data_IF_480305070940
#
_entry.id   IF_480305070940
#
_cell.length_a   1.000
_cell.length_b   1.000
_cell.length_c   1.000
_cell.angle_alpha   90.00
_cell.angle_beta   90.00
_cell.angle_gamma   90.00
#
_symmetry.space_group_name_H-M   'P 1'
#
loop_
_entity.id
_entity.type
_entity.pdbx_description
1 polymer ?
#
# COMPACT_ATOMS: atom_id res chain seq x y z
N UNK A 1 -0.42 2.38 11.21
CA UNK A 1 -0.77 2.20 9.74
C UNK A 1 -2.29 2.84 9.19
N UNK A 2 -2.44 2.38 8.12
CA UNK A 2 -3.96 3.33 7.51
C UNK A 2 -5.25 2.67 8.82
N UNK A 3 -5.16 1.25 8.85
CA UNK A 3 -6.11 0.94 9.79
C UNK A 3 -6.46 1.58 11.10
N UNK A 4 -5.27 1.73 11.67
CA UNK A 4 -5.01 3.08 13.11
C UNK A 4 -5.85 4.14 12.61
N UNK A 5 -5.33 4.63 11.64
CA UNK A 5 -5.90 6.12 11.40
C UNK A 5 -7.46 6.10 11.17
N UNK A 6 -8.38 4.65 10.51
CA UNK A 6 -9.32 4.73 10.30
C UNK A 6 -10.55 4.74 11.91
N UNK A 7 -9.77 3.85 12.16
CA UNK A 7 -10.36 3.23 13.93
C UNK A 7 -10.25 4.60 14.81
N UNK A 8 -9.07 5.21 14.90
CA UNK A 8 -9.14 6.40 15.48
C UNK A 8 -10.22 7.61 14.96
N UNK A 9 -10.18 7.65 14.09
CA UNK A 9 -11.24 8.72 13.35
C UNK A 9 -12.77 8.47 13.80
N UNK A 10 -12.81 6.97 14.56
CA UNK A 10 -14.34 6.46 15.04
C UNK A 10 -14.79 5.76 14.23
N UNK A 11 -13.93 5.30 13.00
CA UNK A 11 -14.58 4.08 12.06
C UNK A 11 -14.53 2.99 12.04
N UNK A 12 -15.55 1.79 11.60
CA UNK A 12 -15.01 0.14 11.88
C UNK A 12 -13.95 -0.03 10.52
N UNK A 13 -12.96 -0.25 11.27
CA UNK A 13 -11.79 -0.59 9.78
C UNK A 13 -11.99 -1.90 9.46
N UNK A 14 -12.11 -2.05 8.00
CA UNK A 14 -12.33 -3.52 6.69
C UNK A 14 -11.34 -2.80 5.60
N UNK A 15 -11.36 -4.45 5.34
CA UNK A 15 -10.10 -4.75 3.81
C UNK A 15 -11.09 -5.57 2.81
N UNK A 16 -11.02 -4.92 1.67
CA UNK A 16 -11.72 -5.86 0.57
C UNK A 16 -10.76 -6.16 -0.45
N UNK A 17 -10.93 -7.46 -0.63
CA UNK A 17 -9.36 -7.57 -1.69
C UNK A 17 -9.90 -7.66 -2.98
N UNK A 18 -9.37 -6.63 -3.77
CA UNK A 18 -9.54 -6.85 -5.39
C UNK A 18 -8.69 -7.70 -5.71
N UNK A 19 -7.28 -7.81 -5.97
CA UNK A 19 -6.74 -8.68 -6.47
C UNK A 19 -5.24 -9.22 -6.36
N UNK A 20 -4.96 -10.13 -6.87
CA UNK A 20 -3.41 -10.73 -6.52
C UNK A 20 -3.02 -11.27 -7.60
N UNK A 21 -1.91 -10.82 -7.93
CA UNK A 21 -0.96 -11.00 -9.12
C UNK A 21 0.19 -11.32 -9.00
N UNK A 22 0.84 -11.75 -9.82
CA UNK A 22 2.18 -12.16 -10.45
C UNK A 22 2.63 -11.67 -11.64
N UNK A 23 3.27 -10.64 -11.52
CA UNK A 23 4.09 -9.85 -12.92
C UNK A 23 5.21 -9.53 -13.11
N UNK A 24 5.67 -9.46 -14.33
CA UNK A 24 6.79 -8.85 -14.39
C UNK A 24 7.16 -7.60 -13.95
N UNK A 25 8.30 -6.81 -13.22
CA UNK A 25 8.65 -5.70 -12.58
C UNK A 25 9.03 -4.76 -14.18
N UNK A 26 8.30 -3.67 -14.08
CA UNK A 26 8.37 -2.54 -15.04
C UNK A 26 9.88 -2.54 -14.55
N UNK A 27 10.21 -1.19 -15.37
CA UNK A 27 12.01 -0.46 -15.22
C UNK A 27 10.97 0.75 -14.22
N UNK A 28 10.45 1.10 -13.90
CA UNK A 28 10.28 1.87 -12.17
C UNK A 28 10.14 0.88 -10.99
N UNK A 29 9.28 -0.27 -11.52
CA UNK A 29 8.84 -1.00 -10.46
C UNK A 29 10.27 -1.58 -9.74
N UNK A 30 11.01 -2.27 -10.93
CA UNK A 30 12.48 -2.40 -10.67
C UNK A 30 13.41 -1.28 -9.61
N UNK A 31 13.26 0.05 -10.18
CA UNK A 31 13.74 0.83 -9.37
C UNK A 31 13.45 0.97 -8.24
N UNK A 32 12.12 1.39 -8.04
CA UNK A 32 11.51 1.16 -6.37
C UNK A 32 12.28 -0.09 -5.66
N UNK A 33 11.82 -1.00 -6.30
CA UNK A 33 12.50 -2.33 -5.57
C UNK A 33 14.42 -2.90 -5.39
N UNK A 34 14.68 -2.29 -5.88
CA UNK A 34 15.91 -2.28 -6.09
C UNK A 34 16.51 -3.75 -6.81
N UNK A 35 15.65 -4.46 -7.80
CA UNK A 35 15.55 -5.60 -8.75
C UNK A 35 15.57 -5.37 -9.63
N UNK A 36 15.66 -6.07 -10.66
CA UNK A 36 15.97 -6.41 -12.58
C UNK A 36 14.72 -6.22 -12.96
N UNK A 37 14.66 -5.70 -13.96
CA UNK A 37 13.83 -5.10 -14.83
C UNK A 37 13.11 -6.62 -14.90
N UNK A 38 11.69 -6.93 -15.72
CA UNK A 38 11.17 -8.30 -15.59
C UNK A 38 11.25 -9.14 -14.36
N UNK A 39 12.12 -9.11 -13.44
CA UNK A 39 12.25 -10.14 -12.10
C UNK A 39 10.57 -9.91 -11.87
N UNK A 40 10.15 -11.08 -11.33
CA UNK A 40 8.46 -11.30 -10.89
C UNK A 40 8.65 -10.70 -10.00
N UNK A 41 7.67 -9.71 -9.84
CA UNK A 41 6.85 -9.36 -8.85
C UNK A 41 4.73 -9.76 -8.25
N UNK A 42 4.94 -10.14 -6.62
CA UNK A 42 3.81 -9.78 -6.66
C UNK A 42 2.77 -8.48 -6.41
N UNK A 43 1.99 -8.54 -6.47
CA UNK A 43 0.94 -7.54 -6.87
C UNK A 43 -0.42 -8.01 -6.33
N UNK A 44 -0.48 -6.51 -5.08
CA UNK A 44 -1.81 -6.71 -4.40
C UNK A 44 -2.64 -5.76 -4.12
N UNK A 45 -4.21 -5.57 -4.61
CA UNK A 45 -4.60 -4.50 -4.55
C UNK A 45 -5.84 -5.21 -3.62
N UNK A 46 -6.23 -4.05 -2.61
CA UNK A 46 -7.07 -3.67 -1.50
C UNK A 46 -8.06 -2.55 -1.63
N UNK A 47 -8.83 -2.75 -0.76
CA UNK A 47 -10.12 -1.39 -0.83
C UNK A 47 -9.63 -1.44 0.86
N UNK A 48 -9.32 -0.41 1.45
CA UNK A 48 -9.58 0.04 3.18
C UNK A 48 -11.13 0.76 3.04
N UNK A 49 -11.25 -0.02 4.32
CA UNK A 49 -13.27 0.81 4.54
C UNK A 49 -13.17 1.17 5.56
N UNK A 50 -14.06 2.04 5.51
CA UNK A 50 -14.43 2.74 7.12
C UNK A 50 -15.85 2.37 7.39
N UNK A 51 -16.46 2.00 8.23
CA UNK A 51 -17.72 1.52 8.27
C UNK A 51 -18.50 0.72 6.88
N UNK A 52 -17.63 -0.13 5.99
CA UNK A 52 -18.37 -0.11 4.97
C UNK A 52 -17.79 0.60 3.42
N UNK A 53 -17.60 1.95 3.91
CA UNK A 53 -17.59 2.61 2.51
C UNK A 53 -15.90 2.62 2.40
N UNK A 54 -15.53 2.64 0.93
CA UNK A 54 -13.83 2.88 0.33
C UNK A 54 -13.49 4.13 0.82
N UNK A 55 -12.37 3.71 1.48
CA UNK A 55 -11.55 5.67 1.62
C UNK A 55 -10.29 5.31 1.51
N UNK A 56 -9.40 3.76 1.22
CA UNK A 56 -7.95 3.82 0.66
C UNK A 56 -8.58 2.88 -0.24
N UNK A 57 -7.42 2.98 -1.35
CA UNK A 57 -6.84 1.81 -2.38
C UNK A 57 -5.86 1.62 -2.25
N UNK A 58 -5.21 0.34 -1.91
CA UNK A 58 -3.92 0.20 -1.86
C UNK A 58 -3.30 -0.77 -3.12
N UNK A 59 -2.06 -0.56 -3.32
CA UNK A 59 -1.45 -1.25 -4.05
C UNK A 59 -0.37 -1.61 -3.64
N UNK A 60 0.32 -2.44 -3.31
CA UNK A 60 1.48 -2.83 -3.06
C UNK A 60 2.12 -3.86 -4.35
N UNK A 61 3.44 -3.85 -4.11
CA UNK A 61 4.06 -4.21 -4.82
C UNK A 61 5.58 -5.34 -4.14
N UNK A 62 5.76 -6.13 -4.19
CA UNK A 62 6.99 -6.59 -3.75
C UNK A 62 7.48 -7.97 -4.60
N UNK A 63 8.60 -8.34 -4.47
CA UNK A 63 9.79 -9.26 -5.42
C UNK A 63 9.30 -10.34 -5.08
N UNK A 64 8.45 -11.47 -5.85
CA UNK A 64 8.18 -12.50 -5.31
C UNK A 64 9.45 -13.83 -4.63
N UNK A 65 10.42 -13.39 -4.57
CA UNK A 65 11.37 -13.81 -4.07
C UNK A 65 11.05 -13.18 -2.24
N UNK A 66 10.54 -12.38 -2.19
CA UNK A 66 10.16 -11.83 -0.58
C UNK A 66 9.03 -12.53 -0.23
N UNK A 67 7.70 -12.36 -1.18
CA UNK A 67 6.44 -13.05 -1.06
C UNK A 67 5.37 -13.67 -2.35
N UNK A 68 5.01 -14.54 -1.83
CA UNK A 68 4.22 -15.19 -3.22
C UNK A 68 3.44 -14.84 -2.87
N UNK A 69 2.19 -15.05 -3.96
CA UNK A 69 0.64 -14.91 -3.73
C UNK A 69 -0.10 -15.35 -2.58
N UNK A 70 0.56 -17.07 -3.07
CA UNK A 70 0.17 -18.16 -1.80
C UNK A 70 0.53 -18.19 -0.47
N UNK A 71 1.99 -17.70 -0.21
CA UNK A 71 2.10 -16.88 0.79
C UNK A 71 1.48 -16.19 1.48
N UNK A 72 1.13 -14.76 0.53
CA UNK A 72 0.11 -13.95 1.04
C UNK A 72 -1.37 -14.30 1.33
N UNK A 73 -1.84 -15.22 1.14
CA UNK A 73 -3.01 -15.51 0.84
C UNK A 73 -3.25 -16.68 2.54
N UNK A 74 -1.84 -17.11 2.60
CA UNK A 74 -2.34 -17.96 4.08
C UNK A 74 -1.86 -17.20 5.09
N UNK A 75 -1.37 -16.08 4.64
CA UNK A 75 -1.10 -15.14 6.03
C UNK A 75 -2.20 -14.37 6.41
N UNK A 76 -2.17 -14.06 7.75
CA UNK A 76 -3.02 -13.33 8.51
C UNK A 76 -3.34 -11.61 7.56
N UNK A 77 -2.94 -11.22 7.04
CA UNK A 77 -3.63 -10.31 6.37
C UNK A 77 -2.77 -8.82 6.43
N UNK A 78 -2.29 -8.86 7.67
CA UNK A 78 -0.54 -7.48 7.49
C UNK A 78 0.64 -7.98 6.83
N UNK A 79 0.86 -7.17 5.76
CA UNK A 79 1.66 -7.19 4.78
C UNK A 79 2.99 -7.34 5.20
N UNK A 80 3.31 -6.44 6.54
CA UNK A 80 4.72 -6.85 7.47
C UNK A 80 4.73 -7.78 8.09
N UNK A 81 3.85 -8.35 8.62
CA UNK A 81 3.75 -9.94 9.27
C UNK A 81 3.92 -11.21 8.10
N UNK A 82 3.37 -10.83 6.95
CA UNK A 82 3.58 -11.69 5.85
C UNK A 82 4.77 -11.84 5.55
N UNK A 83 5.75 -10.66 5.37
CA UNK A 83 6.80 -10.27 4.86
C UNK A 83 7.91 -11.38 5.86
N UNK A 84 7.50 -10.83 7.14
CA UNK A 84 8.55 -11.30 8.32
C UNK A 84 8.56 -12.93 8.04
N UNK A 85 7.28 -13.51 8.27
CA UNK A 85 7.25 -15.39 7.92
C UNK A 85 7.91 -15.31 7.16
N UNK A 86 7.96 -14.62 5.69
CA UNK A 86 7.74 -15.55 4.41
C UNK A 86 9.87 -15.69 4.34
N UNK A 87 10.46 -14.48 4.80
CA UNK A 87 11.80 -13.55 4.05
C UNK A 87 12.63 -13.92 5.72
N UNK A 88 12.35 -13.58 6.85
CA UNK A 88 12.85 -13.04 7.92
C UNK A 88 13.05 -11.76 8.09
N UNK A 89 12.85 -11.00 7.28
CA UNK A 89 13.35 -9.67 6.60
C UNK A 89 12.38 -8.63 7.86
N UNK A 90 12.79 -8.15 8.41
CA UNK A 90 12.10 -7.29 9.37
C UNK A 90 12.25 -5.55 8.74
N UNK A 91 11.12 -5.01 8.78
CA UNK A 91 11.07 -3.32 8.00
C UNK A 91 11.53 -2.78 8.97
N UNK A 92 12.15 -1.88 8.86
CA UNK A 92 12.94 -1.10 9.79
C UNK A 92 12.32 0.49 9.64
N UNK A 93 12.37 1.16 8.52
CA UNK A 93 11.65 2.35 8.85
C UNK A 93 11.26 2.36 6.51
N UNK A 94 10.90 3.59 6.64
CA UNK A 94 10.01 3.40 5.35
C UNK A 94 10.07 4.96 4.54
N UNK A 95 10.22 5.29 3.27
CA UNK A 95 10.38 6.72 3.18
C UNK A 95 9.17 7.14 2.59
N UNK A 96 8.44 8.06 2.34
CA UNK A 96 7.32 8.80 2.45
C UNK A 96 7.33 9.94 1.41
N UNK A 97 6.55 9.96 -0.05
CA UNK A 97 6.49 10.87 -1.08
C UNK A 97 4.73 11.20 -0.70
N UNK A 98 4.77 12.24 -0.51
CA UNK A 98 3.20 12.74 -0.14
C UNK A 98 2.87 13.41 -1.09
N UNK A 99 2.12 13.25 -2.42
CA UNK A 99 1.13 13.52 -3.42
C UNK A 99 -0.24 14.03 -3.61
N UNK A 100 -0.89 15.29 -3.60
CA UNK A 100 -1.87 15.82 -4.08
C UNK A 100 -2.48 15.46 -5.51
N UNK A 101 -3.59 14.77 -5.95
CA UNK A 101 -3.77 14.36 -7.25
C UNK A 101 -5.14 14.89 -7.54
N UNK A 102 -5.46 14.92 -8.65
CA UNK A 102 -6.58 15.53 -9.08
C UNK A 102 -8.15 13.87 -9.77
N UNK A 103 -9.18 14.26 -10.12
CA UNK A 103 -9.56 12.78 -10.09
C UNK A 103 -8.93 12.43 -11.62
N UNK A 104 -8.76 10.38 -11.02
CA UNK A 104 -7.97 10.27 -11.47
C UNK A 104 -9.21 8.75 -11.84
N UNK A 105 -10.00 8.48 -12.90
CA UNK A 105 -10.72 7.90 -13.79
C UNK A 105 -11.27 6.66 -13.02
N UNK A 106 -9.80 5.32 -13.08
CA UNK A 106 -10.20 4.31 -12.32
C UNK A 106 -10.48 3.96 -11.04
N UNK A 107 -8.75 4.67 -10.41
CA UNK A 107 -9.01 5.10 -8.79
C UNK A 107 -10.33 5.93 -7.88
N UNK A 108 -10.10 6.54 -8.80
CA UNK A 108 -11.72 7.78 -8.37
C UNK A 108 -13.33 7.27 -8.22
N UNK A 109 -13.46 6.10 -9.21
CA UNK A 109 -14.36 5.76 -9.24
C UNK A 109 -14.42 4.41 -8.57
N UNK A 110 -13.49 3.69 -8.09
CA UNK A 110 -13.34 2.53 -7.12
C UNK A 110 -13.55 3.48 -5.39
N UNK A 111 -12.84 4.57 -5.18
CA UNK A 111 -13.30 4.94 -4.04
C UNK A 111 -14.36 5.93 -4.11
N UNK A 112 -15.75 5.81 -5.32
CA UNK A 112 -16.14 6.71 -5.04
C UNK A 112 -16.21 7.82 -4.99
N UNK A 113 -15.15 8.48 -5.30
CA UNK A 113 -15.23 9.82 -5.06
C UNK A 113 -15.71 10.62 -6.40
N UNK A 114 -15.96 11.88 -5.92
CA UNK A 114 -16.79 12.68 -6.91
C UNK A 114 -15.33 13.29 -7.76
N UNK A 115 -15.76 13.76 -8.85
CA UNK A 115 -15.16 14.18 -10.39
C UNK A 115 -13.96 16.18 -9.38
N UNK A 116 -14.75 16.41 -8.24
CA UNK A 116 -14.56 17.22 -7.50
C UNK A 116 -14.04 17.38 -5.89
N UNK A 117 -13.53 16.17 -5.91
CA UNK A 117 -12.94 15.29 -4.52
C UNK A 117 -11.39 15.38 -5.08
N UNK A 118 -10.84 16.08 -4.54
CA UNK A 118 -8.82 15.59 -4.82
C UNK A 118 -8.92 14.42 -3.83
N UNK A 119 -7.08 13.48 -3.85
CA UNK A 119 -6.88 12.61 -3.26
C UNK A 119 -5.68 12.62 -2.99
N UNK A 120 -5.25 11.97 -1.86
CA UNK A 120 -3.91 11.86 -1.74
C UNK A 120 -3.71 11.11 -1.97
N UNK A 121 -2.23 10.67 -2.65
CA UNK A 121 -1.20 9.61 -3.28
C UNK A 121 -0.34 9.95 -1.97
N UNK A 122 -0.04 8.84 -1.09
CA UNK A 122 0.74 8.38 -0.43
C UNK A 122 1.99 7.00 -0.93
N UNK A 123 2.81 7.50 -1.27
CA UNK A 123 4.01 6.41 -2.11
C UNK A 123 4.90 5.66 -0.97
N UNK A 124 4.95 4.73 -0.94
CA UNK A 124 6.43 4.57 0.59
C UNK A 124 7.20 3.20 0.33
N UNK A 125 8.41 3.56 0.06
CA UNK A 125 9.01 2.38 0.25
C UNK A 125 9.63 1.81 1.02
N UNK A 126 9.33 0.78 2.06
CA UNK A 126 9.61 0.07 3.20
C UNK A 126 11.21 -0.48 2.64
N UNK A 127 11.96 -0.30 3.88
CA UNK A 127 13.50 -0.62 3.65
C UNK A 127 13.76 -1.61 4.77
N UNK A 128 14.77 -2.80 4.88
CA UNK A 128 15.23 -3.67 5.37
C UNK A 128 16.32 -2.96 7.19
N UNK A 129 16.62 -3.73 7.57
CA UNK A 129 17.73 -3.09 8.55
C UNK A 129 19.14 -3.00 7.87
N UNK A 130 19.39 -3.36 6.51
CA UNK A 130 20.33 -2.92 5.30
C UNK A 130 19.95 -1.69 4.96
N UNK A 131 18.72 -0.98 4.73
CA UNK A 131 18.89 -0.43 3.54
C UNK A 131 18.06 -0.77 2.71
N UNK A 132 17.76 -1.91 2.11
CA UNK A 132 17.06 -2.67 1.14
C UNK A 132 16.07 -2.75 1.15
N UNK A 133 14.99 -2.15 -0.02
CA UNK A 133 13.55 -1.91 -0.29
C UNK A 133 12.74 -3.08 -0.41
N UNK A 134 12.12 -3.45 0.21
CA UNK A 134 11.58 -4.78 -0.05
C UNK A 134 10.00 -4.45 -0.06
N UNK A 135 9.24 -3.67 -0.01
CA UNK A 135 7.77 -3.77 -0.34
C UNK A 135 7.62 -2.52 -0.70
N UNK A 136 7.06 -1.77 -1.95
CA UNK A 136 6.39 -0.47 -2.51
C UNK A 136 5.10 -0.61 -2.51
N UNK A 137 4.65 0.49 -2.00
CA UNK A 137 3.41 0.59 -1.97
C UNK A 137 3.14 2.07 -1.96
N UNK A 138 1.25 2.15 -3.00
CA UNK A 138 0.82 3.48 -3.38
C UNK A 138 -0.51 3.11 -2.71
N UNK A 139 -0.69 4.45 -2.01
CA UNK A 139 -2.01 4.33 -1.42
C UNK A 139 -2.97 5.70 -1.78
N UNK A 140 -4.05 5.25 -2.22
CA UNK A 140 -4.79 6.77 -2.59
C UNK A 140 -5.90 6.88 -1.81
N UNK A 141 -5.27 8.00 -1.25
CA UNK A 141 -6.44 8.53 0.53
C UNK A 141 -7.59 9.18 -0.32
N UNK A 142 -8.99 8.62 0.17
CA UNK A 142 -9.96 9.87 0.03
C UNK A 142 -9.45 10.59 1.31
N UNK A 143 -9.56 12.11 1.09
CA UNK A 143 -9.30 12.81 2.62
C UNK A 143 -11.10 13.08 3.54
N UNK A 144 -11.93 12.62 2.58
CA UNK A 144 -13.09 13.53 3.27
C UNK A 144 -13.75 12.12 4.38
N UNK A 145 -13.33 11.37 4.60
CA UNK A 145 -13.11 10.07 6.10
C UNK A 145 -12.38 10.14 6.79
N UNK A 146 -11.09 10.64 6.28
CA UNK A 146 -9.50 10.13 7.02
C UNK A 146 -8.64 11.62 6.89
N UNK A 147 -8.09 12.21 8.15
CA UNK A 147 -7.42 12.68 7.89
C UNK A 147 -5.92 12.13 7.96
N UNK A 148 -4.81 12.82 7.58
CA UNK A 148 -3.42 12.30 7.60
C UNK A 148 -2.99 13.65 8.50
N UNK A 149 -1.96 12.72 9.98
CA UNK A 149 -1.68 13.63 10.78
C UNK A 149 -0.17 13.46 10.89
N UNK A 150 0.96 14.95 10.66
CA UNK A 150 2.73 14.52 10.79
C UNK A 150 2.41 15.35 12.29
N UNK A 151 2.73 14.92 12.95
CA UNK A 151 3.72 15.64 14.22
C UNK A 151 5.13 15.55 13.43
N UNK A 152 5.66 17.18 13.96
CA UNK A 152 7.23 17.42 14.16
C UNK A 152 7.69 18.19 15.43
N UNK A 153 8.87 17.28 16.02
CA UNK A 153 9.25 17.82 17.15
C UNK A 153 10.22 18.83 16.44
N UNK A 154 10.14 19.95 18.19
CA UNK A 154 11.35 20.82 17.40
C UNK A 154 12.28 20.47 18.13
#
# INVERSE_FOLDING_TARGET
>A
GIGTMIKEAGYEAGTEYLNLDEQPATILDAEHLGIETKEPITIIERLRTANHKPVVYCLDKIAKTYLTCTDYQQSSGSMLEAIKASTNHVIMHAEMDLEAISYEPHISEVLNASPHEGLMLLKVVHYDEKHQPILYSLNYIKSSLVKFTITKSE
#
